data_IF_137085513388
#
_entry.id   IF_137085513388
#
_cell.length_a   1.000
_cell.length_b   1.000
_cell.length_c   1.000
_cell.angle_alpha   90.00
_cell.angle_beta   90.00
_cell.angle_gamma   90.00
#
_symmetry.space_group_name_H-M   'P 1'
#
loop_
_entity.id
_entity.type
_entity.pdbx_description
1 polymer ?
#
# COMPACT_ATOMS: atom_id res chain seq x y z
N UNK A 1 -17.79 0.25 23.83
CA UNK A 1 -18.22 -0.48 22.72
C UNK A 1 -16.97 -0.97 21.97
N UNK A 2 -16.61 -2.98 22.63
CA UNK A 2 -16.14 -3.10 21.46
C UNK A 2 -17.11 -3.57 20.68
N UNK A 3 -17.36 -3.01 19.06
CA UNK A 3 -17.94 -3.74 18.02
C UNK A 3 -16.93 -5.01 18.01
N UNK A 4 -17.77 -6.14 18.13
CA UNK A 4 -16.82 -7.15 16.93
C UNK A 4 -16.76 -7.06 15.43
N UNK A 5 -15.92 -6.28 14.89
CA UNK A 5 -15.23 -5.69 13.75
C UNK A 5 -15.23 -7.52 13.08
N UNK A 6 -16.16 -7.41 12.36
CA UNK A 6 -16.19 -9.27 11.63
C UNK A 6 -14.82 -9.55 10.67
N UNK A 7 -13.89 -9.86 11.48
CA UNK A 7 -12.25 -10.16 10.90
C UNK A 7 -12.71 -10.68 10.02
N UNK A 8 -11.59 -10.53 9.02
CA UNK A 8 -11.55 -11.33 8.01
C UNK A 8 -10.38 -12.50 7.97
N UNK A 9 -10.51 -13.83 8.31
CA UNK A 9 -9.77 -14.51 8.45
C UNK A 9 -9.16 -15.58 6.94
N UNK A 10 -7.79 -15.49 7.03
CA UNK A 10 -7.14 -16.43 5.87
C UNK A 10 -6.76 -17.62 6.53
N UNK A 11 -7.58 -18.65 6.28
CA UNK A 11 -7.32 -20.27 6.63
C UNK A 11 -6.03 -20.57 6.92
N UNK A 12 -5.59 -20.46 5.54
CA UNK A 12 -3.91 -21.07 5.45
C UNK A 12 -3.03 -20.51 6.23
N UNK A 13 -3.30 -19.54 7.22
CA UNK A 13 -2.48 -19.12 8.17
C UNK A 13 -2.81 -18.19 9.21
N UNK A 14 -4.20 -18.58 9.20
CA UNK A 14 -4.68 -18.01 10.88
C UNK A 14 -4.79 -16.51 10.46
N UNK A 15 -4.12 -15.68 9.49
CA UNK A 15 -4.45 -13.87 9.42
C UNK A 15 -5.21 -13.31 9.44
N UNK A 16 -5.83 -12.40 10.22
CA UNK A 16 -6.79 -11.72 10.27
C UNK A 16 -6.90 -10.35 9.72
N UNK A 17 -8.10 -9.68 9.21
CA UNK A 17 -8.14 -8.34 8.28
C UNK A 17 -8.95 -7.52 8.54
N UNK A 18 -9.09 -6.46 9.55
CA UNK A 18 -10.38 -5.75 9.23
C UNK A 18 -11.66 -5.44 8.08
N UNK A 19 -10.90 -6.03 6.82
CA UNK A 19 -11.51 -5.41 5.98
C UNK A 19 -11.15 -6.64 4.88
N UNK A 20 -12.17 -7.20 4.13
CA UNK A 20 -12.84 -8.25 2.59
C UNK A 20 -11.82 -7.93 2.06
N UNK A 21 -11.55 -6.68 1.27
CA UNK A 21 -10.41 -6.18 0.31
C UNK A 21 -9.45 -6.44 0.91
N UNK A 22 -8.68 -5.77 1.59
CA UNK A 22 -7.28 -6.53 2.16
C UNK A 22 -7.36 -8.45 2.74
N UNK A 23 -8.15 -9.08 2.94
CA UNK A 23 -7.85 -10.01 2.85
C UNK A 23 -7.74 -11.02 1.24
N UNK A 24 -8.89 -10.37 0.68
CA UNK A 24 -8.61 -10.37 -0.96
C UNK A 24 -7.54 -10.20 -1.57
N UNK A 25 -6.68 -9.33 -1.53
CA UNK A 25 -5.39 -8.73 -1.53
C UNK A 25 -4.51 -9.62 -1.27
N UNK A 26 -4.81 -10.38 0.06
CA UNK A 26 -3.78 -11.05 0.77
C UNK A 26 -3.90 -12.22 0.40
N UNK A 27 -4.63 -12.95 -0.01
CA UNK A 27 -5.26 -14.17 -0.62
C UNK A 27 -4.09 -14.66 -2.33
N UNK A 28 -4.00 -13.74 -2.73
CA UNK A 28 -2.94 -13.53 -3.98
C UNK A 28 -1.77 -13.77 -3.49
N UNK A 29 -1.43 -13.73 -2.56
CA UNK A 29 0.18 -14.04 -1.80
C UNK A 29 0.26 -15.80 -2.24
N UNK A 30 -0.92 -16.18 -2.50
CA UNK A 30 -1.26 -17.88 -2.10
C UNK A 30 -1.20 -18.56 -3.96
N UNK A 31 -1.92 -17.76 -4.19
CA UNK A 31 -2.29 -17.92 -5.79
C UNK A 31 -1.04 -17.39 -6.32
N UNK A 32 -0.44 -16.70 -5.83
CA UNK A 32 0.28 -15.77 -7.25
C UNK A 32 -0.27 -14.93 -7.89
N UNK A 33 -1.69 -14.47 -7.72
CA UNK A 33 -1.91 -13.52 -8.86
C UNK A 33 -1.32 -12.54 -8.81
N UNK A 34 -0.52 -12.04 -10.01
CA UNK A 34 -0.60 -10.19 -10.11
C UNK A 34 -1.47 -9.43 -11.25
N UNK A 35 -2.65 -9.48 -11.06
CA UNK A 35 -3.51 -8.85 -12.08
C UNK A 35 -2.73 -7.26 -12.48
N UNK A 36 -1.73 -6.12 -11.57
CA UNK A 36 -2.15 -5.12 -12.01
C UNK A 36 -0.38 -5.02 -12.92
N UNK A 37 -0.47 -4.71 -14.10
CA UNK A 37 1.21 -4.27 -14.91
C UNK A 37 1.32 -2.83 -14.55
N UNK A 38 3.01 -2.79 -14.26
CA UNK A 38 3.27 -1.36 -14.87
C UNK A 38 3.27 -1.24 -16.09
N UNK A 39 3.24 0.19 -16.44
CA UNK A 39 3.22 0.61 -17.97
C UNK A 39 4.91 0.79 -18.39
N UNK A 40 5.40 0.72 -17.26
CA UNK A 40 6.73 2.32 -17.28
C UNK A 40 7.51 0.17 -17.34
N UNK A 41 7.62 -1.08 -16.38
CA UNK A 41 8.69 -1.64 -16.78
C UNK A 41 8.23 -3.20 -16.94
N UNK A 42 6.36 -3.30 -17.16
CA UNK A 42 6.00 -4.30 -17.32
C UNK A 42 5.86 -5.38 -16.07
N UNK A 43 6.81 -4.96 -15.30
CA UNK A 43 6.31 -6.08 -14.03
C UNK A 43 4.79 -6.13 -13.46
N UNK A 44 4.22 -6.95 -12.79
CA UNK A 44 2.92 -7.19 -12.22
C UNK A 44 3.14 -7.19 -10.86
N UNK A 45 1.80 -6.80 -9.94
CA UNK A 45 1.72 -6.41 -8.61
C UNK A 45 -0.09 -6.98 -8.20
N UNK A 46 -0.09 -7.41 -6.87
CA UNK A 46 -0.51 -7.82 -6.19
C UNK A 46 -2.13 -6.93 -6.04
N UNK A 47 -1.60 -5.74 -5.73
CA UNK A 47 -2.77 -4.83 -5.24
C UNK A 47 -2.11 -3.62 -6.56
N UNK A 48 -2.96 -2.60 -6.35
CA UNK A 48 -3.12 -1.23 -7.01
C UNK A 48 -2.74 0.06 -6.17
N UNK A 49 -2.87 -0.14 -5.05
CA UNK A 49 -1.99 1.03 -4.17
C UNK A 49 -0.42 0.62 -4.36
N UNK A 50 -0.33 -0.78 -4.11
CA UNK A 50 1.51 -0.55 -4.15
C UNK A 50 1.68 -0.51 -6.09
N UNK A 51 0.84 -0.45 -6.99
CA UNK A 51 1.18 0.08 -8.50
C UNK A 51 1.70 1.31 -8.32
N UNK A 52 0.33 1.97 -7.55
CA UNK A 52 0.86 3.50 -7.39
C UNK A 52 2.18 4.03 -6.83
N UNK A 53 2.48 3.65 -5.54
CA UNK A 53 3.71 3.69 -5.51
C UNK A 53 5.23 2.99 -6.17
N UNK A 54 4.93 1.90 -7.03
CA UNK A 54 5.92 1.61 -8.06
C UNK A 54 6.10 2.82 -9.21
N UNK A 55 4.59 3.12 -9.74
CA UNK A 55 4.71 4.18 -10.83
C UNK A 55 5.40 5.66 -10.44
N UNK A 56 5.54 5.71 -8.98
CA UNK A 56 6.11 7.21 -7.94
C UNK A 56 7.54 6.65 -8.00
N UNK A 57 7.97 5.21 -8.90
CA UNK A 57 9.38 5.26 -8.20
C UNK A 57 10.42 5.21 -9.68
N UNK A 58 9.26 5.31 -10.71
CA UNK A 58 9.58 5.71 -12.68
C UNK A 58 9.66 7.01 -12.50
N UNK A 59 8.88 7.64 -11.73
CA UNK A 59 8.42 9.14 -12.26
C UNK A 59 9.03 9.90 -10.91
N UNK A 60 10.01 10.80 -11.01
CA UNK A 60 10.65 11.36 -9.85
C UNK A 60 9.62 12.31 -9.27
N UNK A 61 8.28 12.17 -9.22
CA UNK A 61 7.14 12.56 -8.44
C UNK A 61 7.13 12.63 -6.83
N UNK A 62 7.74 13.57 -6.25
CA UNK A 62 7.09 13.77 -5.18
C UNK A 62 5.62 14.40 -4.46
N UNK A 63 4.90 13.81 -4.70
CA UNK A 63 3.38 14.57 -4.21
C UNK A 63 3.50 15.27 -2.59
N UNK A 64 3.89 14.62 -2.36
CA UNK A 64 4.00 14.72 -0.58
C UNK A 64 5.10 15.98 -0.16
N UNK A 65 4.51 17.42 -0.23
CA UNK A 65 5.23 18.10 0.35
C UNK A 65 5.24 18.88 1.85
N UNK A 66 6.55 18.96 2.73
CA UNK A 66 6.44 19.17 4.11
C UNK A 66 5.72 21.17 3.66
N UNK A 67 5.13 21.31 4.45
CA UNK A 67 4.54 23.10 4.53
C UNK A 67 6.05 23.81 5.05
N UNK A 68 6.49 22.84 5.86
CA UNK A 68 7.78 24.00 6.82
C UNK A 68 8.65 24.41 5.85
N UNK A 69 9.42 23.04 4.92
CA UNK A 69 10.64 23.16 4.69
C UNK A 69 10.59 22.86 3.10
N UNK A 70 9.45 22.46 2.41
CA UNK A 70 9.02 22.51 1.39
C UNK A 70 9.75 20.75 0.56
N UNK A 71 10.02 20.29 1.57
CA UNK A 71 11.04 18.61 1.02
C UNK A 71 10.04 17.66 0.51
N UNK A 72 9.99 17.26 -0.54
CA UNK A 72 8.94 16.59 -1.25
C UNK A 72 9.49 15.24 -0.85
N UNK A 73 8.62 14.38 -0.61
CA UNK A 73 8.44 13.00 -0.35
C UNK A 73 7.21 12.35 -1.22
N UNK A 74 7.88 10.89 -1.72
CA UNK A 74 7.15 9.80 -2.67
C UNK A 74 6.21 9.40 -1.56
N UNK A 75 5.74 9.31 -0.58
CA UNK A 75 4.71 8.45 0.40
C UNK A 75 4.43 9.44 1.39
N UNK A 76 3.09 9.76 1.64
CA UNK A 76 2.64 10.54 2.86
C UNK A 76 3.30 9.81 4.18
N UNK A 77 3.31 8.47 4.76
CA UNK A 77 4.03 8.04 5.96
C UNK A 77 5.36 8.35 6.22
N UNK A 78 5.97 8.76 4.85
CA UNK A 78 7.36 9.40 5.21
C UNK A 78 7.31 11.01 5.41
N UNK A 79 6.37 11.59 4.75
CA UNK A 79 6.06 13.27 4.96
C UNK A 79 6.07 12.72 6.68
N UNK A 80 4.82 12.34 7.28
CA UNK A 80 4.60 12.22 8.52
C UNK A 80 5.78 11.71 9.49
N UNK A 81 5.90 10.85 9.63
CA UNK A 81 7.62 10.95 10.12
C UNK A 81 8.79 11.90 10.06
N UNK A 82 8.57 12.54 8.73
CA UNK A 82 10.12 14.11 8.82
C UNK A 82 9.05 14.86 9.69
N UNK A 83 7.64 15.43 9.78
CA UNK A 83 6.85 16.21 10.59
C UNK A 83 7.02 16.15 12.17
N UNK A 84 6.72 14.54 12.69
CA UNK A 84 7.23 14.07 14.13
C UNK A 84 8.33 14.34 13.99
N UNK A 85 9.53 14.64 13.49
CA UNK A 85 11.21 14.63 13.82
C UNK A 85 11.62 16.08 13.68
N UNK A 86 10.82 16.10 12.82
CA UNK A 86 10.93 18.33 13.04
C UNK A 86 10.33 18.88 13.08
#
# INVERSE_FOLDING_TARGET
>A
IHTEERAYECLERGKTFGRSSALRNHQRIHTGERPYKCPACGKRIQSSSNLLVRHQIHTEERPFHCPDCGKGFKQNAHLILHQIHT
#
